data_IF_222325731540
#
_entry.id   IF_222325731540
#
_cell.length_a   1.000
_cell.length_b   1.000
_cell.length_c   1.000
_cell.angle_alpha   90.00
_cell.angle_beta   90.00
_cell.angle_gamma   90.00
#
_symmetry.space_group_name_H-M   'P 1'
#
loop_
_entity.id
_entity.type
_entity.pdbx_description
1 polymer ?
#
# COMPACT_ATOMS: atom_id res chain seq x y z
N UNK A 1 9.32 23.92 -59.53
CA UNK A 1 10.18 23.43 -58.08
C UNK A 1 10.54 25.18 -57.73
N UNK A 2 9.74 24.94 -56.28
CA UNK A 2 8.96 25.93 -55.38
C UNK A 2 8.73 25.65 -53.36
N UNK A 3 10.04 25.26 -52.72
CA UNK A 3 9.80 24.37 -51.70
C UNK A 3 9.54 25.26 -50.87
N UNK A 4 8.34 24.22 -50.13
CA UNK A 4 7.61 24.73 -49.17
C UNK A 4 8.43 24.33 -47.83
N UNK A 5 8.82 26.06 -46.86
CA UNK A 5 9.12 25.64 -45.59
C UNK A 5 8.31 25.21 -44.50
N UNK A 6 8.86 24.30 -43.84
CA UNK A 6 8.19 23.89 -42.47
C UNK A 6 9.10 24.80 -41.74
N UNK A 7 7.74 25.03 -40.93
CA UNK A 7 7.99 25.73 -39.84
C UNK A 7 7.32 24.76 -38.62
N UNK A 8 8.70 24.11 -37.93
CA UNK A 8 8.39 23.50 -36.73
C UNK A 8 8.52 24.46 -35.65
N UNK A 9 6.82 24.68 -35.19
CA UNK A 9 6.45 24.80 -33.84
C UNK A 9 7.43 24.05 -32.92
N UNK A 10 8.35 24.77 -31.68
CA UNK A 10 8.74 24.06 -31.11
C UNK A 10 7.65 24.14 -30.17
N UNK A 11 7.35 23.51 -29.17
CA UNK A 11 6.50 22.81 -27.89
C UNK A 11 6.80 23.37 -26.67
N UNK A 12 6.79 24.42 -25.95
CA UNK A 12 7.72 25.07 -24.69
C UNK A 12 7.04 23.59 -23.59
N UNK A 13 7.89 22.60 -23.17
CA UNK A 13 7.18 21.96 -22.20
C UNK A 13 8.87 21.23 -21.68
N UNK A 14 9.54 21.88 -21.02
CA UNK A 14 10.55 21.19 -19.78
C UNK A 14 11.00 21.91 -18.49
N UNK A 15 10.81 23.37 -18.73
CA UNK A 15 11.50 24.20 -17.27
C UNK A 15 11.06 24.56 -16.05
N UNK A 16 9.30 24.45 -16.03
CA UNK A 16 8.41 24.48 -14.88
C UNK A 16 9.02 23.47 -14.26
N UNK A 17 8.83 22.12 -14.14
CA UNK A 17 8.65 21.38 -13.33
C UNK A 17 10.22 21.02 -12.93
N UNK A 18 10.83 21.28 -13.26
CA UNK A 18 12.53 21.11 -12.70
C UNK A 18 12.48 22.68 -11.42
N UNK A 19 11.99 23.74 -11.85
CA UNK A 19 12.07 24.74 -10.83
C UNK A 19 11.41 24.77 -9.60
N UNK A 20 10.02 23.98 -9.64
CA UNK A 20 9.34 23.72 -8.47
C UNK A 20 10.17 22.72 -7.81
N UNK A 21 10.36 21.32 -8.43
CA UNK A 21 11.36 20.04 -7.46
C UNK A 21 12.65 20.95 -6.54
N UNK A 22 13.68 21.61 -7.33
CA UNK A 22 14.40 22.62 -6.33
C UNK A 22 13.82 23.51 -5.54
N UNK A 23 12.63 24.05 -5.50
CA UNK A 23 12.24 25.14 -4.54
C UNK A 23 11.65 24.38 -3.87
N UNK A 24 11.05 23.12 -3.50
CA UNK A 24 10.39 22.30 -2.64
C UNK A 24 11.66 21.78 -1.69
N UNK A 25 12.65 21.02 -2.65
CA UNK A 25 13.80 20.78 -1.93
C UNK A 25 14.69 21.84 -1.18
N UNK A 26 14.72 22.85 -1.70
CA UNK A 26 15.56 24.22 -0.78
C UNK A 26 14.79 24.45 0.56
N UNK A 27 12.94 24.39 0.38
CA UNK A 27 12.23 24.52 1.43
C UNK A 27 12.35 23.42 2.65
N UNK A 28 12.54 22.43 2.39
CA UNK A 28 12.17 21.39 3.42
C UNK A 28 14.05 21.18 3.99
N UNK A 29 15.00 21.53 3.26
CA UNK A 29 16.56 22.03 3.61
C UNK A 29 16.57 23.26 4.65
N UNK A 30 15.76 24.10 4.22
CA UNK A 30 15.71 25.31 4.95
C UNK A 30 14.63 25.21 6.60
N UNK A 31 13.62 24.24 6.86
CA UNK A 31 13.19 23.79 7.59
C UNK A 31 13.83 23.11 8.40
N UNK A 32 14.28 21.90 8.16
CA UNK A 32 15.21 20.54 8.70
C UNK A 32 16.68 21.48 9.51
N UNK A 33 17.19 22.51 8.50
CA UNK A 33 18.38 23.61 9.66
C UNK A 33 17.88 23.89 10.41
N UNK A 34 16.81 24.62 10.53
CA UNK A 34 16.36 25.57 11.68
C UNK A 34 15.52 24.41 12.34
N UNK A 35 14.82 23.49 12.69
CA UNK A 35 15.03 22.47 13.44
C UNK A 35 15.71 21.98 14.50
N UNK A 36 17.11 21.83 13.63
CA UNK A 36 18.49 21.01 13.95
C UNK A 36 19.16 22.05 15.29
N UNK A 37 19.31 23.37 14.43
CA UNK A 37 19.62 24.82 14.96
C UNK A 37 18.89 24.97 16.43
N UNK A 38 17.59 24.77 16.51
CA UNK A 38 17.16 24.75 18.01
C UNK A 38 16.93 23.15 18.51
N UNK A 39 17.54 22.47 18.08
CA UNK A 39 17.54 21.36 19.08
C UNK A 39 16.42 20.66 19.34
N UNK A 40 15.51 20.82 18.25
CA UNK A 40 14.13 20.14 18.23
C UNK A 40 14.44 18.86 17.39
N UNK A 41 15.18 18.67 16.29
CA UNK A 41 15.41 17.21 15.64
C UNK A 41 16.94 16.98 16.23
N UNK A 42 17.11 15.59 15.81
CA UNK A 42 18.35 14.93 15.70
C UNK A 42 18.87 14.19 14.32
N UNK A 43 19.30 14.70 13.61
CA UNK A 43 19.81 14.44 12.28
C UNK A 43 19.91 12.61 12.22
N UNK A 44 20.88 12.45 13.39
CA UNK A 44 20.71 10.59 13.63
C UNK A 44 19.85 9.99 14.12
N UNK A 45 18.62 10.90 14.54
CA UNK A 45 17.74 9.85 15.02
C UNK A 45 16.75 9.74 13.44
N UNK A 46 16.98 10.78 12.90
CA UNK A 46 15.81 11.21 11.46
C UNK A 46 16.38 10.05 10.39
N UNK A 47 18.04 10.11 10.45
CA UNK A 47 18.29 8.65 9.60
C UNK A 47 17.77 7.29 9.75
N UNK A 48 18.10 7.21 11.14
CA UNK A 48 17.50 6.33 11.55
C UNK A 48 16.02 5.64 11.33
N UNK A 49 15.22 6.21 11.54
CA UNK A 49 13.82 6.62 10.96
C UNK A 49 13.79 6.49 9.27
N UNK A 50 14.53 6.98 8.36
CA UNK A 50 14.57 6.65 6.52
C UNK A 50 14.60 5.09 6.56
N UNK A 51 15.89 4.68 7.13
CA UNK A 51 16.22 3.84 7.20
C UNK A 51 15.40 2.54 7.21
N UNK A 52 14.53 2.77 8.37
CA UNK A 52 13.44 1.49 9.41
C UNK A 52 12.56 1.36 7.72
N UNK A 53 12.16 2.66 7.42
CA UNK A 53 11.11 2.55 6.25
C UNK A 53 11.81 2.15 4.55
N UNK A 54 12.53 2.71 4.51
CA UNK A 54 13.50 2.43 3.18
C UNK A 54 13.86 0.78 3.26
N UNK A 55 14.21 0.17 4.37
CA UNK A 55 14.98 -1.59 4.66
C UNK A 55 14.34 -2.53 5.18
N UNK A 56 13.52 -2.24 6.45
CA UNK A 56 13.23 -3.04 7.24
C UNK A 56 11.84 -2.94 7.54
N UNK A 57 10.80 -1.73 7.31
CA UNK A 57 9.63 -1.96 7.38
C UNK A 57 9.13 -1.76 5.79
N UNK A 58 8.13 -3.18 5.53
CA UNK A 58 7.55 -3.07 4.44
C UNK A 58 6.50 -4.06 4.00
N UNK A 59 5.83 -4.28 2.86
CA UNK A 59 4.60 -5.28 2.67
C UNK A 59 5.25 -6.77 2.67
N UNK A 60 6.53 -7.27 2.52
CA UNK A 60 6.73 -8.45 2.88
C UNK A 60 6.49 -8.43 4.62
N UNK A 61 6.15 -7.88 5.62
CA UNK A 61 5.76 -8.55 7.24
C UNK A 61 4.30 -9.05 6.98
N UNK A 62 3.53 -8.03 6.06
CA UNK A 62 2.05 -8.27 6.17
C UNK A 62 1.81 -9.62 5.56
N UNK A 63 3.03 -9.95 4.37
CA UNK A 63 2.75 -11.15 3.52
C UNK A 63 2.92 -12.39 4.42
N UNK A 64 3.90 -12.31 5.33
CA UNK A 64 4.13 -13.41 5.78
C UNK A 64 3.04 -13.86 7.18
N UNK A 65 2.70 -12.89 7.73
CA UNK A 65 1.17 -12.58 8.40
C UNK A 65 -0.03 -13.60 7.47
N UNK A 66 -0.10 -12.90 6.37
CA UNK A 66 -1.38 -13.71 5.83
C UNK A 66 -0.93 -15.19 5.00
N UNK A 67 0.48 -15.28 4.89
CA UNK A 67 0.97 -16.63 4.52
C UNK A 67 0.74 -17.56 5.73
N UNK A 68 1.07 -17.32 6.78
CA UNK A 68 1.11 -17.87 8.00
C UNK A 68 -0.79 -18.02 8.10
N UNK A 69 -1.67 -17.24 8.07
CA UNK A 69 -2.88 -17.81 8.16
C UNK A 69 -3.56 -18.55 7.35
N UNK A 70 -3.05 -18.34 6.07
CA UNK A 70 -3.10 -19.72 4.90
C UNK A 70 -2.76 -21.34 5.25
N UNK A 71 -1.68 -21.10 6.40
CA UNK A 71 -1.48 -22.44 6.51
C UNK A 71 -1.84 -23.40 8.00
N UNK A 72 -2.18 -21.93 8.78
CA UNK A 72 -2.52 -22.35 10.46
C UNK A 72 -3.66 -21.58 10.40
N UNK A 73 -4.52 -22.82 10.60
CA UNK A 73 -6.48 -22.12 10.79
C UNK A 73 -6.57 -21.77 12.12
N UNK A 74 -5.99 -22.37 13.22
CA UNK A 74 -5.76 -21.61 14.53
C UNK A 74 -5.48 -20.29 14.95
N UNK A 75 -4.25 -19.73 13.98
CA UNK A 75 -3.54 -18.68 13.87
C UNK A 75 -4.37 -17.69 13.03
N UNK A 76 -5.43 -18.17 11.38
CA UNK A 76 -6.19 -17.25 11.38
C UNK A 76 -7.61 -16.93 12.28
N UNK A 77 -7.99 -18.02 12.81
CA UNK A 77 -9.04 -17.96 13.77
C UNK A 77 -9.16 -16.28 14.79
N UNK A 78 -7.99 -16.36 15.32
CA UNK A 78 -7.03 -15.48 16.46
C UNK A 78 -7.15 -14.28 15.77
N UNK A 79 -6.12 -14.04 14.27
CA UNK A 79 -6.13 -13.01 13.37
C UNK A 79 -7.38 -12.17 13.02
N UNK A 80 -8.20 -13.05 12.44
CA UNK A 80 -9.88 -12.39 12.32
C UNK A 80 -10.85 -12.02 14.11
N UNK A 81 -10.22 -12.39 14.97
CA UNK A 81 -10.74 -12.42 16.25
C UNK A 81 -10.69 -10.50 16.69
N UNK A 82 -9.15 -10.63 17.15
CA UNK A 82 -8.37 -9.81 17.44
C UNK A 82 -6.80 -9.29 16.38
N UNK A 83 -6.78 -8.63 15.41
CA UNK A 83 -5.70 -8.48 14.73
C UNK A 83 -4.49 -7.99 15.65
N UNK A 84 -4.86 -7.05 16.49
CA UNK A 84 -3.64 -6.40 17.43
C UNK A 84 -3.20 -7.65 17.95
N UNK A 85 -3.56 -8.82 18.77
CA UNK A 85 -3.19 -9.23 19.28
C UNK A 85 -2.54 -10.59 18.87
N UNK A 86 -2.89 -10.74 17.87
CA UNK A 86 -2.70 -12.10 16.62
C UNK A 86 -1.38 -11.29 16.35
N UNK A 87 -1.09 -10.09 15.87
CA UNK A 87 0.16 -10.02 14.75
C UNK A 87 1.37 -9.77 16.14
N UNK A 88 0.75 -8.99 17.47
CA UNK A 88 1.96 -9.31 18.38
C UNK A 88 2.72 -10.54 19.25
N UNK A 89 1.84 -11.57 18.69
CA UNK A 89 2.03 -13.06 18.77
C UNK A 89 3.17 -13.31 18.07
N UNK A 90 3.75 -12.02 16.94
CA UNK A 90 4.88 -12.39 15.96
C UNK A 90 5.89 -11.24 16.13
N UNK A 91 5.46 -10.48 17.38
CA UNK A 91 6.79 -9.11 17.68
C UNK A 91 6.34 -8.46 16.64
N UNK A 92 4.70 -8.16 15.65
CA UNK A 92 5.00 -7.22 14.89
C UNK A 92 3.97 -5.82 15.06
N UNK A 93 4.33 -5.18 16.53
CA UNK A 93 3.90 -4.40 16.80
C UNK A 93 4.46 -2.93 16.61
N UNK A 94 4.01 -1.95 16.63
CA UNK A 94 4.43 -0.49 15.96
C UNK A 94 3.68 0.51 15.38
N UNK A 95 4.36 1.96 15.17
CA UNK A 95 3.42 2.91 14.84
C UNK A 95 2.26 2.38 13.36
N UNK A 96 0.95 2.85 14.06
CA UNK A 96 -0.15 2.74 12.49
C UNK A 96 -0.04 1.11 12.83
N UNK A 97 -0.34 0.34 14.10
CA UNK A 97 -1.13 -0.65 13.94
C UNK A 97 -1.22 -0.90 15.63
N UNK A 98 -1.54 -0.12 16.01
CA UNK A 98 -2.10 -0.36 17.22
C UNK A 98 -3.65 -0.77 17.74
N UNK A 99 -4.51 -0.69 16.75
CA UNK A 99 -6.02 -1.18 16.61
C UNK A 99 -5.92 -1.67 15.38
N UNK A 100 -5.54 -2.85 14.99
CA UNK A 100 -5.53 -3.76 13.60
C UNK A 100 -7.13 -4.57 13.23
N UNK A 101 -7.32 -4.52 12.37
CA UNK A 101 -8.48 -5.83 11.51
C UNK A 101 -8.30 -5.66 10.95
N UNK A 102 -8.44 -7.08 10.39
CA UNK A 102 -8.03 -8.18 9.38
C UNK A 102 -9.71 -8.11 8.76
N UNK A 103 -9.64 -8.30 7.54
CA UNK A 103 -11.06 -8.42 6.91
C UNK A 103 -10.78 -9.78 5.46
N UNK A 104 -11.51 -10.72 6.11
CA UNK A 104 -11.14 -11.78 5.44
C UNK A 104 -12.18 -11.63 3.82
N UNK A 105 -11.27 -11.73 2.79
CA UNK A 105 -11.93 -12.13 1.49
C UNK A 105 -12.08 -13.74 1.02
N UNK A 106 -13.63 -13.34 0.37
CA UNK A 106 -14.23 -15.06 0.28
C UNK A 106 -14.87 -15.51 -1.44
N UNK A 107 -14.91 -16.26 -1.64
CA UNK A 107 -15.76 -16.36 -2.84
C UNK A 107 -17.13 -15.63 -3.06
N UNK A 108 -17.79 -14.74 -2.04
CA UNK A 108 -18.65 -14.22 -1.98
C UNK A 108 -18.69 -12.64 -1.67
N UNK A 109 -17.31 -12.09 -0.90
CA UNK A 109 -17.00 -10.91 -0.37
C UNK A 109 -15.54 -10.51 -0.92
N UNK A 110 -15.41 -9.79 -1.75
CA UNK A 110 -13.86 -8.63 -1.95
C UNK A 110 -14.02 -7.45 -0.98
N UNK A 111 -12.82 -7.57 -0.53
CA UNK A 111 -13.08 -6.64 0.62
C UNK A 111 -11.52 -5.14 0.25
N UNK A 112 -12.12 -3.95 0.53
CA UNK A 112 -11.20 -3.04 -0.41
C UNK A 112 -10.92 -1.79 0.88
N UNK A 113 -9.37 -1.32 1.10
CA UNK A 113 -9.40 -0.44 1.97
C UNK A 113 -9.18 0.85 0.87
N UNK A 114 -9.41 1.98 2.04
CA UNK A 114 -9.24 3.39 1.77
C UNK A 114 -8.95 3.78 2.49
N UNK A 115 -8.76 5.60 2.58
CA UNK A 115 -8.40 6.58 3.84
C UNK A 115 -9.11 7.29 2.99
N UNK A 116 -10.22 7.93 2.88
CA UNK A 116 -11.12 9.41 1.91
C UNK A 116 -10.51 10.75 2.79
N UNK A 117 -10.21 10.71 3.78
CA UNK A 117 -9.69 12.07 4.46
C UNK A 117 -8.15 12.08 4.15
N UNK A 118 -7.08 11.08 4.80
CA UNK A 118 -6.24 11.46 4.12
C UNK A 118 -5.02 9.98 3.81
N UNK A 119 -4.74 9.36 4.42
CA UNK A 119 -4.05 8.75 3.87
C UNK A 119 -3.86 7.27 4.90
N UNK A 120 -4.55 6.93 6.24
CA UNK A 120 -4.27 6.12 7.04
C UNK A 120 -4.16 4.90 6.14
N UNK A 121 -2.74 3.85 6.90
CA UNK A 121 -2.68 3.23 6.57
C UNK A 121 -1.80 2.01 7.78
N UNK A 122 -1.57 0.80 7.77
CA UNK A 122 -1.36 -0.28 8.85
C UNK A 122 0.88 -0.03 8.45
N UNK A 123 1.47 0.95 8.64
CA UNK A 123 2.88 1.48 8.87
C UNK A 123 3.66 -0.18 8.55
N UNK A 124 3.54 -0.44 10.21
CA UNK A 124 4.22 -1.22 11.25
C UNK A 124 4.43 -2.69 10.28
N UNK A 125 3.50 -3.01 9.16
CA UNK A 125 3.30 -4.14 8.66
C UNK A 125 3.02 -4.22 6.99
N UNK A 126 2.58 -3.05 6.07
CA UNK A 126 2.69 -2.68 4.82
C UNK A 126 3.44 -1.62 4.77
N UNK A 127 4.60 -0.97 5.64
CA UNK A 127 5.33 0.25 5.26
C UNK A 127 4.64 1.57 4.84
N UNK A 128 5.31 2.59 4.04
CA UNK A 128 4.39 3.49 3.43
C UNK A 128 3.75 3.48 2.60
N UNK A 129 2.51 4.31 2.92
CA UNK A 129 1.48 4.03 1.37
C UNK A 129 1.79 4.31 0.56
N UNK A 130 1.75 3.97 -1.00
CA UNK A 130 1.78 4.22 -2.06
C UNK A 130 1.41 5.14 -2.55
N UNK A 131 1.92 6.01 -3.53
CA UNK A 131 1.29 7.25 -3.98
C UNK A 131 0.23 7.25 -4.68
N UNK A 132 -0.50 5.83 -5.26
CA UNK A 132 -1.62 5.77 -6.19
C UNK A 132 -2.61 5.60 -4.73
N UNK A 133 -2.74 5.69 -3.91
CA UNK A 133 -3.33 5.29 -2.05
C UNK A 133 -3.62 6.56 -1.96
N UNK A 134 -2.90 7.56 -1.88
CA UNK A 134 -2.89 9.11 -1.41
C UNK A 134 -3.77 9.70 -2.53
N UNK A 135 -3.99 9.54 -3.40
CA UNK A 135 -3.92 10.21 -4.48
C UNK A 135 -5.31 10.53 -4.53
N UNK A 136 -6.03 11.62 -4.95
CA UNK A 136 -7.26 12.00 -5.22
C UNK A 136 -8.03 11.45 -5.63
N UNK A 137 -7.53 10.60 -6.78
CA UNK A 137 -8.19 9.64 -7.95
C UNK A 137 -8.79 8.68 -7.06
N UNK A 138 -8.02 7.53 -6.44
CA UNK A 138 -8.11 6.70 -5.46
C UNK A 138 -9.26 6.82 -4.49
N UNK A 139 -8.65 7.95 -3.85
CA UNK A 139 -9.68 8.21 -2.53
C UNK A 139 -11.10 8.51 -2.06
N UNK A 140 -11.08 9.70 -3.44
CA UNK A 140 -12.72 10.21 -3.88
C UNK A 140 -13.42 9.01 -4.61
N UNK A 141 -13.03 8.33 -5.28
CA UNK A 141 -13.73 7.33 -5.94
C UNK A 141 -14.09 5.84 -5.78
N UNK A 142 -12.83 5.28 -4.51
CA UNK A 142 -13.02 4.26 -4.08
C UNK A 142 -14.39 3.70 -3.48
N UNK A 143 -14.79 4.49 -2.75
CA UNK A 143 -16.27 4.55 -1.68
C UNK A 143 -17.21 4.90 -2.62
N UNK A 144 -17.53 5.28 -4.05
CA UNK A 144 -18.78 5.69 -4.73
C UNK A 144 -18.99 4.36 -6.20
N UNK A 145 -17.29 4.37 -6.81
CA UNK A 145 -17.56 3.34 -7.06
C UNK A 145 -16.53 2.47 -7.64
N UNK A 146 -16.21 1.54 -6.59
CA UNK A 146 -15.22 0.21 -6.26
C UNK A 146 -14.58 -0.47 -7.45
N UNK A 147 -15.47 -1.13 -8.10
CA UNK A 147 -15.59 -1.78 -9.13
C UNK A 147 -15.04 -1.15 -10.22
N UNK A 148 -15.07 -0.05 -10.73
CA UNK A 148 -14.77 0.86 -11.34
C UNK A 148 -13.30 1.12 -11.54
N UNK A 149 -12.77 1.59 -10.21
CA UNK A 149 -11.50 1.44 -9.47
C UNK A 149 -10.65 0.45 -9.36
N UNK A 150 -11.25 -0.60 -9.23
CA UNK A 150 -10.55 -2.22 -9.42
C UNK A 150 -9.89 -2.35 -10.89
N UNK A 151 -11.53 -2.43 -11.71
CA UNK A 151 -10.87 -2.31 -13.27
C UNK A 151 -9.66 -1.88 -13.75
N UNK A 152 -9.70 -0.46 -13.19
CA UNK A 152 -8.70 0.05 -14.02
C UNK A 152 -7.08 -0.12 -13.63
N UNK A 153 -6.79 -1.15 -12.24
CA UNK A 153 -5.88 -1.72 -11.63
C UNK A 153 -6.21 -3.13 -12.90
N UNK A 154 -7.01 -3.45 -13.29
CA UNK A 154 -6.88 -4.56 -14.17
C UNK A 154 -7.55 -5.79 -13.48
N UNK A 155 -8.10 -5.71 -12.27
CA UNK A 155 -8.89 -6.17 -11.63
C UNK A 155 -10.33 -6.54 -11.89
N UNK A 156 -11.28 -7.51 -12.33
CA UNK A 156 -12.53 -7.24 -12.63
C UNK A 156 -12.91 -8.31 -11.39
N UNK A 157 -14.08 -7.89 -10.66
CA UNK A 157 -14.81 -8.52 -9.43
C UNK A 157 -16.44 -8.80 -9.92
N UNK A 158 -16.68 -9.79 -10.62
CA UNK A 158 -17.84 -10.57 -10.78
C UNK A 158 -19.01 -9.78 -10.11
N UNK A 159 -20.12 -9.83 -10.76
CA UNK A 159 -21.51 -8.67 -9.98
C UNK A 159 -21.98 -9.67 -9.32
N UNK A 160 -22.02 -10.83 -8.96
CA UNK A 160 -22.61 -12.12 -7.84
C UNK A 160 -21.48 -11.44 -6.46
N UNK A 161 -20.59 -11.32 -6.62
CA UNK A 161 -18.87 -11.11 -5.22
C UNK A 161 -19.64 -9.43 -4.89
N UNK A 162 -20.03 -9.68 -3.60
CA UNK A 162 -20.13 -8.39 -2.47
C UNK A 162 -18.71 -7.28 -2.42
N UNK A 163 -18.83 -6.18 -3.07
CA UNK A 163 -17.71 -5.50 -2.63
C UNK A 163 -17.75 -4.72 -1.70
N UNK A 164 -16.78 -4.99 -0.27
CA UNK A 164 -17.27 -4.08 0.76
C UNK A 164 -15.94 -3.14 0.45
N UNK A 165 -16.05 -1.74 0.92
CA UNK A 165 -14.62 -0.69 1.11
C UNK A 165 -14.91 -0.49 2.53
N UNK A 166 -13.61 -0.41 3.22
CA UNK A 166 -13.52 -0.21 4.64
C UNK A 166 -12.72 1.24 4.43
N UNK A 167 -13.34 2.47 4.85
CA UNK A 167 -12.57 3.66 4.95
C UNK A 167 -12.09 4.11 5.89
N UNK A 168 -10.97 4.13 6.23
CA UNK A 168 -9.71 4.24 7.65
C UNK A 168 -10.00 5.37 8.12
N UNK A 169 -11.53 5.83 8.98
CA UNK A 169 -11.74 7.47 9.14
C UNK A 169 -11.34 7.53 10.64
N UNK A 170 -10.89 6.71 11.35
CA UNK A 170 -10.84 6.53 12.74
C UNK A 170 -9.15 6.20 12.93
N UNK A 171 -8.53 5.53 14.35
CA UNK A 171 -7.54 4.68 14.86
C UNK A 171 -7.33 3.31 14.45
N UNK A 172 -8.18 2.61 13.81
CA UNK A 172 -8.52 1.16 13.62
C UNK A 172 -8.01 1.36 12.36
N UNK A 173 -6.90 0.30 11.83
CA UNK A 173 -6.07 0.12 10.49
C UNK A 173 -6.50 -1.20 10.09
N UNK A 174 -6.67 -1.58 9.11
CA UNK A 174 -6.95 -2.80 8.68
C UNK A 174 -6.23 -3.00 7.12
N UNK A 175 -5.86 -4.86 7.57
CA UNK A 175 -5.61 -5.33 6.33
C UNK A 175 -6.51 -6.68 5.75
N UNK A 176 -6.18 -6.82 4.77
CA UNK A 176 -7.45 -7.83 3.38
C UNK A 176 -6.58 -8.53 4.04
N UNK A 177 -6.96 -9.63 4.04
CA UNK A 177 -6.59 -11.64 4.20
C UNK A 177 -6.85 -11.72 2.60
N UNK A 178 -6.34 -11.78 1.41
CA UNK A 178 -6.76 -12.45 0.37
C UNK A 178 -6.97 -13.61 0.45
N UNK A 179 -7.44 -14.45 -0.59
CA UNK A 179 -8.04 -16.01 -0.68
C UNK A 179 -6.69 -16.56 -0.96
N UNK A 180 -6.03 -17.45 -0.68
CA UNK A 180 -5.11 -18.45 -1.14
C UNK A 180 -5.96 -18.94 -2.68
N UNK A 181 -4.54 -18.75 -3.67
CA UNK A 181 -4.62 -19.15 -4.82
C UNK A 181 -4.86 -20.64 -4.78
N UNK A 182 -5.77 -21.33 -5.76
CA UNK A 182 -5.72 -22.58 -5.94
C UNK A 182 -4.06 -23.50 -6.81
N UNK A 183 -3.75 -24.55 -6.49
CA UNK A 183 -2.49 -24.95 -6.88
C UNK A 183 -1.50 -24.61 -5.93
N UNK A 184 -1.41 -24.30 -4.78
CA UNK A 184 -0.52 -24.29 -3.95
C UNK A 184 -0.23 -24.69 -2.82
N UNK A 185 -1.29 -25.43 -2.88
CA UNK A 185 -1.32 -26.67 -1.48
C UNK A 185 -0.04 -27.09 -0.92
N UNK A 186 1.16 -27.39 -2.14
CA UNK A 186 2.35 -28.05 -1.61
C UNK A 186 3.53 -26.89 -1.44
N UNK A 187 3.29 -25.72 -1.58
CA UNK A 187 3.97 -24.58 -1.04
C UNK A 187 4.30 -24.69 0.25
N UNK A 188 5.21 -24.16 0.67
CA UNK A 188 5.82 -23.66 1.85
C UNK A 188 5.30 -22.30 2.64
N UNK A 189 5.00 -21.94 3.95
CA UNK A 189 4.74 -20.68 4.19
C UNK A 189 5.58 -19.66 3.97
N UNK A 190 7.01 -19.58 3.78
CA UNK A 190 8.14 -18.79 2.77
C UNK A 190 7.45 -18.78 1.39
N UNK A 191 7.22 -19.77 0.78
CA UNK A 191 6.57 -19.64 -0.85
C UNK A 191 5.86 -18.74 -0.69
N UNK A 192 4.96 -19.10 -0.35
CA UNK A 192 3.55 -18.31 -0.03
C UNK A 192 3.23 -16.81 0.15
N UNK A 193 4.41 -16.36 1.17
CA UNK A 193 4.12 -14.85 1.28
C UNK A 193 4.81 -14.75 0.27
N UNK A 194 6.07 -15.23 -0.67
CA UNK A 194 6.36 -14.67 -1.71
C UNK A 194 5.07 -14.22 -2.96
N UNK A 195 3.86 -14.94 -3.23
CA UNK A 195 2.98 -14.56 -3.75
C UNK A 195 2.14 -13.12 -3.32
N UNK A 196 2.25 -13.59 -1.55
CA UNK A 196 1.17 -11.96 -1.24
C UNK A 196 1.75 -10.35 -1.66
N UNK A 197 1.09 -10.10 -2.46
CA UNK A 197 1.27 -8.70 -3.05
C UNK A 197 0.73 -7.69 -1.86
N UNK A 198 1.34 -6.51 -2.17
CA UNK A 198 0.89 -5.43 -1.25
C UNK A 198 -0.31 -4.94 -1.97
N UNK A 199 -0.68 -5.00 -3.42
CA UNK A 199 -2.24 -4.69 -3.92
C UNK A 199 -2.78 -5.56 -3.53
N UNK A 200 -2.82 -6.91 -3.25
CA UNK A 200 -3.67 -7.91 -2.68
C UNK A 200 -4.37 -7.81 -1.49
N UNK A 201 -2.89 -7.32 -0.49
CA UNK A 201 -3.35 -7.01 1.30
C UNK A 201 -4.42 -5.48 1.17
N UNK A 202 -4.07 -4.62 0.40
CA UNK A 202 -5.28 -3.41 0.01
C UNK A 202 -6.55 -4.10 -0.44
N UNK A 203 -6.49 -4.95 -1.02
CA UNK A 203 -7.69 -5.55 -1.87
C UNK A 203 -7.98 -4.67 -3.15
N UNK A 204 -6.66 -3.88 -3.80
CA UNK A 204 -6.61 -4.04 -5.02
C UNK A 204 -6.38 -4.59 -6.22
N UNK A 205 -5.57 -6.00 -5.59
CA UNK A 205 -5.28 -7.29 -6.53
C UNK A 205 -5.98 -8.22 -6.11
N UNK A 206 -5.95 -9.39 -6.47
CA UNK A 206 -6.25 -10.74 -6.35
C UNK A 206 -4.62 -11.39 -6.24
N UNK A 207 -4.45 -12.54 -5.10
CA UNK A 207 -3.22 -13.46 -5.58
C UNK A 207 -3.47 -14.30 -6.64
N UNK A 208 -2.69 -14.01 -7.28
CA UNK A 208 -2.67 -15.22 -9.14
C UNK A 208 -1.21 -15.32 -9.10
N UNK A 209 -1.18 -16.75 -9.51
CA UNK A 209 0.12 -17.52 -9.76
C UNK A 209 0.39 -16.90 -11.21
N UNK A 210 -0.35 -16.41 -11.95
CA UNK A 210 0.13 -15.98 -13.39
C UNK A 210 0.58 -14.53 -13.45
N UNK A 211 0.46 -13.90 -12.46
CA UNK A 211 1.16 -12.25 -12.45
C UNK A 211 2.18 -12.33 -11.78
N UNK A 212 3.89 -12.08 -12.52
CA UNK A 212 4.55 -11.95 -12.02
C UNK A 212 4.80 -10.85 -11.60
N UNK A 213 5.32 -10.59 -10.54
CA UNK A 213 5.35 -9.38 -9.59
C UNK A 213 5.92 -8.20 -10.66
N UNK A 214 5.18 -7.38 -10.61
CA UNK A 214 5.36 -6.00 -11.28
C UNK A 214 6.45 -5.04 -10.37
N UNK A 215 7.64 -5.33 -10.56
CA UNK A 215 8.40 -3.94 -9.70
C UNK A 215 8.09 -2.56 -10.37
N UNK A 216 7.10 -2.03 -9.74
CA UNK A 216 6.46 -0.98 -10.18
C UNK A 216 7.40 -0.01 -9.62
N UNK A 217 8.13 0.89 -9.80
CA UNK A 217 8.96 1.18 -9.58
C UNK A 217 9.42 2.98 -8.78
N UNK A 218 9.94 2.88 -7.78
CA UNK A 218 10.58 3.85 -6.86
C UNK A 218 9.48 5.20 -6.95
#
# INVERSE_FOLDING_TARGET
MTAYHHHAGSDPKSSSDSNIASDIALRVKAIEALLIEKGIVDPAALDTIIETYETKVGPHIGARIVAKAWVDSEFKQRLLADGTSAIAELGLTGFSSEHMIVVENTSEIHNLIVCTLCSCYPWAILGLPPTWYKSFAYRSRAVIEPRVVLKEFGLEIPENVEVRVWDSTSDLRYLVLPERPEGTEGLSEEELAKLVTRNAMIGAAKVDLTTVPSEVSQ
#
